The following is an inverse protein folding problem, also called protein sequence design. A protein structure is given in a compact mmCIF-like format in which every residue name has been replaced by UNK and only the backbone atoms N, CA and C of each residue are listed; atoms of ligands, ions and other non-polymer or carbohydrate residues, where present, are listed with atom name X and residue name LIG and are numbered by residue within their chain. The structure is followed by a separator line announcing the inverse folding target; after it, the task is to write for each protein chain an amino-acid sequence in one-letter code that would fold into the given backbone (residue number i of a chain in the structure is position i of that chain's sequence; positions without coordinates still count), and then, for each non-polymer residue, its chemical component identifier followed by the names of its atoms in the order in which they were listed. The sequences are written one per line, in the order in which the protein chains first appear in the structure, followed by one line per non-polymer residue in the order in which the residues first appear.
data_IF_574548058097
#
_entry.id   IF_574548058097
#
_cell.length_a   1.000
_cell.length_b   1.000
_cell.length_c   1.000
_cell.angle_alpha   90.00
_cell.angle_beta   90.00
_cell.angle_gamma   90.00
#
_symmetry.space_group_name_H-M   'P 1'
#
loop_
_entity.id
_entity.type
_entity.pdbx_description
1 polymer ?
#
# COMPACT_ATOMS: atom_id res chain seq x y z
N UNK A 1 -38.09 36.24 -17.81
CA UNK A 1 -37.57 35.86 -18.52
C UNK A 1 -36.75 33.90 -18.09
N UNK A 2 -37.44 33.45 -18.87
CA UNK A 2 -37.32 31.79 -18.83
C UNK A 2 -35.81 31.16 -18.25
N UNK A 3 -35.81 30.70 -16.99
CA UNK A 3 -33.88 30.12 -17.17
C UNK A 3 -33.84 28.85 -18.30
N UNK A 4 -32.96 29.07 -19.01
CA UNK A 4 -32.09 28.30 -19.70
C UNK A 4 -31.98 26.78 -18.68
N UNK A 5 -32.80 26.25 -18.60
CA UNK A 5 -32.62 24.78 -18.05
C UNK A 5 -31.39 23.69 -19.15
N UNK A 6 -30.15 23.80 -18.23
CA UNK A 6 -29.30 23.24 -18.79
C UNK A 6 -29.49 21.19 -18.76
N UNK A 7 -29.82 20.71 -20.04
CA UNK A 7 -29.66 19.49 -19.94
C UNK A 7 -28.82 18.88 -19.34
N UNK A 8 -29.38 17.61 -18.52
CA UNK A 8 -27.80 16.88 -17.86
C UNK A 8 -27.23 16.41 -18.93
N UNK A 9 -26.38 16.78 -19.29
CA UNK A 9 -25.01 15.74 -20.74
C UNK A 9 -24.49 14.85 -19.79
N UNK A 10 -25.46 13.50 -20.21
CA UNK A 10 -25.08 12.31 -19.32
C UNK A 10 -23.42 12.17 -19.77
N UNK A 11 -22.55 12.03 -19.08
CA UNK A 11 -21.29 11.85 -19.24
C UNK A 11 -21.23 10.19 -19.56
N UNK A 12 -21.44 9.88 -20.59
CA UNK A 12 -20.77 8.44 -20.83
C UNK A 12 -19.42 8.38 -21.24
N UNK A 13 -19.40 6.96 -19.76
CA UNK A 13 -17.97 6.46 -19.14
C UNK A 13 -17.45 5.90 -20.34
N UNK A 14 -16.20 6.29 -20.56
CA UNK A 14 -15.43 5.55 -21.92
C UNK A 14 -15.34 4.35 -20.95
N UNK A 15 -15.30 3.08 -21.90
CA UNK A 15 -15.27 1.60 -21.34
C UNK A 15 -13.96 1.58 -20.91
N UNK A 16 -13.87 1.84 -19.58
CA UNK A 16 -12.31 1.25 -18.52
C UNK A 16 -11.69 0.40 -19.27
N UNK A 17 -10.71 0.56 -19.93
CA UNK A 17 -10.11 -1.29 -20.80
C UNK A 17 -9.76 -1.38 -19.33
N UNK A 18 -10.14 -2.78 -19.57
CA UNK A 18 -9.84 -4.26 -18.35
C UNK A 18 -8.31 -3.66 -17.87
N UNK A 19 -8.07 -3.49 -17.08
CA UNK A 19 -6.49 -3.04 -16.84
C UNK A 19 -6.02 -4.49 -16.43
N UNK A 20 -5.07 -5.13 -17.12
CA UNK A 20 -4.40 -5.91 -16.80
C UNK A 20 -4.09 -6.40 -15.51
N UNK A 21 -5.02 -7.44 -14.85
CA UNK A 21 -3.77 -7.56 -13.46
C UNK A 21 -2.91 -7.60 -12.91
N UNK A 22 -2.58 -6.90 -12.47
CA UNK A 22 -0.98 -6.83 -11.69
C UNK A 22 -0.57 -8.40 -11.23
N UNK A 23 0.66 -8.63 -12.02
CA UNK A 23 1.04 -10.13 -11.04
C UNK A 23 0.70 -9.85 -9.28
N UNK A 24 0.35 -11.29 -8.85
CA UNK A 24 0.58 -11.25 -7.75
C UNK A 24 2.08 -11.43 -7.41
N UNK A 25 2.25 -10.82 -6.21
CA UNK A 25 3.69 -10.60 -5.80
C UNK A 25 4.36 -12.40 -5.22
N UNK A 26 4.97 -13.18 -4.96
CA UNK A 26 5.45 -13.96 -4.02
C UNK A 26 5.84 -13.71 -3.28
N UNK A 27 5.59 -13.98 -1.81
CA UNK A 27 5.82 -13.69 -0.50
C UNK A 27 6.23 -14.73 -0.06
N UNK A 28 7.97 -14.87 0.37
CA UNK A 28 8.38 -16.06 0.84
C UNK A 28 8.26 -15.72 2.76
N UNK A 29 7.64 -15.05 3.17
CA UNK A 29 7.53 -15.16 4.61
C UNK A 29 5.80 -15.35 5.17
N UNK A 30 5.67 -15.43 6.24
CA UNK A 30 4.03 -15.65 6.78
C UNK A 30 3.60 -14.34 7.20
N UNK A 31 2.35 -14.37 7.71
CA UNK A 31 1.91 -13.06 7.94
C UNK A 31 2.25 -12.56 9.68
N UNK A 32 2.50 -13.70 10.35
CA UNK A 32 3.47 -13.73 11.64
C UNK A 32 4.60 -13.67 11.35
N UNK A 33 5.40 -13.33 10.70
CA UNK A 33 6.79 -12.74 10.63
C UNK A 33 6.86 -11.77 10.80
N UNK A 34 5.78 -10.62 10.04
CA UNK A 34 5.30 -9.39 10.10
C UNK A 34 5.01 -8.95 11.42
N UNK A 35 5.75 -9.29 12.46
CA UNK A 35 5.89 -8.29 14.06
C UNK A 35 6.98 -7.88 14.18
N UNK A 36 6.97 -6.94 15.42
CA UNK A 36 7.69 -5.32 15.54
C UNK A 36 9.24 -5.88 16.09
N UNK A 37 8.90 -7.32 16.55
CA UNK A 37 10.41 -7.77 16.99
C UNK A 37 11.44 -8.34 16.21
N UNK A 38 11.04 -8.60 14.70
CA UNK A 38 11.83 -8.75 13.99
C UNK A 38 12.44 -7.49 12.98
N UNK A 39 13.06 -7.15 13.55
CA UNK A 39 13.53 -5.92 13.12
C UNK A 39 14.87 -6.36 11.67
N UNK A 40 15.18 -7.41 11.64
CA UNK A 40 15.68 -7.86 10.25
C UNK A 40 14.99 -8.20 9.24
N UNK A 41 13.87 -8.04 9.38
CA UNK A 41 12.77 -8.72 8.15
C UNK A 41 12.20 -7.19 7.71
N UNK A 42 11.72 -6.37 8.98
CA UNK A 42 11.24 -5.00 8.71
C UNK A 42 12.35 -4.21 8.17
N UNK A 43 13.67 -4.30 8.14
CA UNK A 43 15.02 -3.43 7.67
C UNK A 43 14.55 -3.77 6.40
N UNK A 44 14.34 -4.47 5.66
CA UNK A 44 14.29 -4.69 4.19
C UNK A 44 13.53 -4.16 3.78
N UNK A 45 11.83 -3.50 4.27
CA UNK A 45 11.21 -2.99 3.94
C UNK A 45 11.33 -0.99 4.06
N UNK A 46 12.36 -0.76 4.77
CA UNK A 46 12.67 0.93 4.92
C UNK A 46 13.76 1.11 4.36
N UNK A 47 13.44 2.69 4.30
CA UNK A 47 14.97 2.83 3.71
C UNK A 47 15.98 3.31 4.09
N UNK A 48 17.23 3.55 3.88
CA UNK A 48 18.71 3.82 4.60
C UNK A 48 17.99 5.13 5.74
N UNK A 49 17.26 6.17 5.00
CA UNK A 49 16.81 7.22 5.74
C UNK A 49 15.40 6.70 6.82
N UNK A 50 15.49 5.67 7.10
CA UNK A 50 14.00 5.55 7.82
C UNK A 50 12.93 6.03 7.15
N UNK A 51 12.52 5.66 5.84
CA UNK A 51 11.43 5.56 5.41
C UNK A 51 10.48 4.58 5.12
N UNK A 52 9.54 4.31 5.29
CA UNK A 52 8.47 3.09 4.89
C UNK A 52 8.81 2.88 3.60
N UNK A 53 9.14 2.12 2.76
CA UNK A 53 8.90 1.80 1.24
C UNK A 53 7.37 1.92 0.78
N UNK A 54 7.07 2.52 -0.30
CA UNK A 54 6.00 2.26 -1.03
C UNK A 54 5.32 0.71 -1.24
N UNK A 55 4.35 0.49 -1.27
CA UNK A 55 3.33 -0.49 -1.95
C UNK A 55 4.34 -0.85 -3.31
N UNK A 56 4.02 0.59 -4.02
CA UNK A 56 4.54 -0.29 -5.55
C UNK A 56 6.35 -0.30 -5.79
N UNK A 57 6.99 -0.44 -4.51
CA UNK A 57 8.13 -0.88 -4.81
C UNK A 57 8.02 -2.47 -3.81
N UNK A 58 7.30 -2.26 -2.26
CA UNK A 58 7.24 -3.64 -2.03
C UNK A 58 6.59 -5.05 -2.60
N UNK A 59 5.57 -4.40 -3.42
CA UNK A 59 4.93 -5.39 -4.14
C UNK A 59 3.82 -5.95 -2.89
N UNK A 60 3.81 -6.10 -2.11
CA UNK A 60 2.99 -6.79 -1.53
C UNK A 60 1.83 -6.40 -1.64
N UNK A 61 0.50 -7.20 -1.28
CA UNK A 61 -0.70 -7.35 -1.16
C UNK A 61 -1.16 -6.37 -0.16
N UNK A 62 -2.27 -5.67 -0.50
CA UNK A 62 -2.82 -4.53 0.97
C UNK A 62 -2.86 -4.52 1.96
N UNK A 63 -3.04 -6.82 2.83
CA UNK A 63 -3.03 -6.73 4.11
C UNK A 63 -1.57 -6.65 4.47
N UNK A 64 -0.66 -7.14 3.77
CA UNK A 64 0.33 -7.47 4.45
C UNK A 64 1.02 -6.25 4.45
N UNK A 65 0.69 -5.18 3.67
CA UNK A 65 1.17 -3.83 3.67
C UNK A 65 0.59 -2.79 4.78
N UNK A 66 -0.38 -2.74 5.37
CA UNK A 66 -0.90 -2.56 6.28
C UNK A 66 -0.35 -3.35 7.99
N UNK A 67 -0.49 -4.72 7.89
CA UNK A 67 0.16 -5.15 8.87
C UNK A 67 1.67 -4.45 8.83
N UNK A 68 2.31 -4.83 8.09
CA UNK A 68 3.75 -4.24 8.47
C UNK A 68 4.12 -2.49 8.59
N UNK A 69 3.06 -1.96 7.99
CA UNK A 69 3.30 -0.09 8.37
C UNK A 69 2.76 -0.65 10.56
N UNK A 70 2.07 -1.26 10.59
CA UNK A 70 1.66 -0.87 11.83
C UNK A 70 2.71 -1.80 12.57
N UNK A 71 3.63 -2.59 12.04
CA UNK A 71 4.55 -3.75 13.15
C UNK A 71 5.96 -2.47 12.99
N UNK A 72 6.45 -1.66 11.88
CA UNK A 72 7.39 -0.38 11.84
C UNK A 72 7.22 0.55 12.75
N UNK A 73 5.74 0.75 12.54
CA UNK A 73 5.63 1.83 13.33
C UNK A 73 5.70 1.74 15.18
N UNK A 74 5.35 0.25 15.51
CA UNK A 74 5.44 -0.58 17.16
C UNK A 74 6.85 -0.74 17.45
N UNK A 75 7.70 -0.96 16.50
CA UNK A 75 9.22 -1.31 16.86
C UNK A 75 10.02 0.23 16.88
N UNK A 76 9.42 1.51 15.86
CA UNK A 76 10.01 2.61 16.78
C UNK A 76 9.59 3.41 17.73
N UNK A 77 8.66 2.71 18.29
CA UNK A 77 8.05 3.64 19.46
C UNK A 77 8.74 2.86 20.25
N UNK A 78 9.33 1.58 20.44
CA UNK A 78 10.15 0.81 21.23
C UNK A 78 11.32 0.97 21.22
N UNK A 79 11.81 2.08 19.92
CA UNK A 79 13.35 2.11 19.95
C UNK A 79 14.23 0.88 19.45
N UNK A 80 13.64 -0.12 18.90
CA UNK A 80 14.44 -1.56 17.98
C UNK A 80 15.01 -0.93 16.56
N UNK A 81 13.92 -0.32 15.77
CA UNK A 81 14.77 0.63 14.54
C UNK A 81 14.68 1.75 14.62
N UNK A 82 15.15 2.42 13.03
CA UNK A 82 14.70 3.92 12.93
C UNK A 82 13.36 3.76 11.98
#
# INVERSE_FOLDING_TARGET
MPRKTRPEKKREGRPTERRTPRPKPKIDFTLDALDYKNTNLLRTFVTDQGRILPRKYTGLPAHYQRRLNTAIKRARQMLLMK
#
